data_IF_652261601928
#
_entry.id   IF_652261601928
#
_cell.length_a   1.000
_cell.length_b   1.000
_cell.length_c   1.000
_cell.angle_alpha   90.00
_cell.angle_beta   90.00
_cell.angle_gamma   90.00
#
_symmetry.space_group_name_H-M   'P 1'
#
loop_
_entity.id
_entity.type
_entity.pdbx_description
1 polymer ?
#
# COMPACT_ATOMS: atom_id res chain seq x y z
N UNK A 1 48.03 10.67 -3.33
CA UNK A 1 47.70 9.47 -2.07
C UNK A 1 47.17 10.30 -0.81
N UNK A 2 45.73 9.75 -1.29
CA UNK A 2 44.68 10.36 0.00
C UNK A 2 44.10 9.75 0.17
N UNK A 3 43.66 8.56 1.38
CA UNK A 3 43.35 7.90 1.60
C UNK A 3 41.83 7.47 1.75
N UNK A 4 40.83 6.79 0.67
CA UNK A 4 39.51 6.84 1.09
C UNK A 4 39.23 6.08 2.55
N UNK A 5 38.78 6.26 3.02
CA UNK A 5 38.57 5.51 4.13
C UNK A 5 37.80 4.02 4.33
N UNK A 6 37.86 3.08 3.78
CA UNK A 6 37.36 1.86 3.76
C UNK A 6 36.27 2.18 4.92
N UNK A 7 34.80 2.67 4.46
CA UNK A 7 33.75 2.05 5.05
C UNK A 7 33.91 0.83 5.06
N UNK A 8 34.08 0.04 6.57
CA UNK A 8 34.01 -1.51 6.74
C UNK A 8 33.05 -1.84 7.10
N UNK A 9 31.55 -2.34 6.01
CA UNK A 9 30.36 -3.01 6.08
C UNK A 9 30.89 -4.10 7.01
N UNK A 10 29.90 -4.20 8.28
CA UNK A 10 30.16 -5.41 9.02
C UNK A 10 29.10 -6.03 8.31
N UNK A 11 30.02 -7.42 8.49
CA UNK A 11 28.93 -8.67 7.99
C UNK A 11 27.99 -8.58 9.01
N UNK A 12 26.37 -8.12 7.88
CA UNK A 12 24.80 -8.07 8.55
C UNK A 12 24.93 -9.70 9.34
N UNK A 13 24.97 -9.72 10.44
CA UNK A 13 24.84 -10.97 11.08
C UNK A 13 23.21 -11.96 10.40
N UNK A 14 23.20 -13.50 10.24
CA UNK A 14 22.72 -14.03 9.51
C UNK A 14 21.31 -14.12 10.63
N UNK A 15 20.82 -13.18 11.54
CA UNK A 15 20.04 -12.92 12.16
C UNK A 15 18.45 -13.33 11.58
N UNK A 16 18.39 -13.14 10.72
CA UNK A 16 17.36 -13.22 9.50
C UNK A 16 17.12 -14.89 9.39
N UNK A 17 17.94 -15.43 8.67
CA UNK A 17 17.90 -16.97 8.32
C UNK A 17 18.78 -17.46 9.89
N UNK A 18 18.49 -17.13 11.14
CA UNK A 18 18.35 -17.83 12.08
C UNK A 18 16.85 -17.79 12.65
N UNK A 19 16.69 -16.48 12.82
CA UNK A 19 14.85 -15.74 13.26
C UNK A 19 13.57 -16.78 12.17
N UNK A 20 13.72 -16.84 11.14
CA UNK A 20 12.90 -17.48 9.95
C UNK A 20 12.31 -18.45 10.77
N UNK A 21 13.41 -20.03 10.62
CA UNK A 21 12.62 -20.99 11.39
C UNK A 21 12.04 -21.40 12.22
N UNK A 22 12.17 -20.08 13.34
CA UNK A 22 11.27 -19.92 14.80
C UNK A 22 10.16 -19.30 14.62
N UNK A 23 9.91 -18.85 13.72
CA UNK A 23 8.45 -18.11 13.55
C UNK A 23 7.38 -19.20 13.13
N UNK A 24 6.52 -18.81 13.33
CA UNK A 24 4.76 -19.46 13.60
C UNK A 24 4.63 -19.40 11.87
N UNK A 25 4.14 -20.38 11.10
CA UNK A 25 4.34 -20.45 9.65
C UNK A 25 3.25 -21.09 9.45
N UNK A 26 2.38 -20.29 8.35
CA UNK A 26 1.19 -21.09 7.80
C UNK A 26 1.34 -20.94 6.19
N UNK A 27 0.11 -21.07 5.31
CA UNK A 27 0.39 -21.02 4.20
C UNK A 27 -1.06 -19.73 3.85
N UNK A 28 -0.90 -19.19 2.72
CA UNK A 28 -1.34 -17.71 2.11
C UNK A 28 -2.52 -18.48 1.02
N UNK A 29 -3.46 -17.85 0.78
CA UNK A 29 -4.41 -18.09 0.01
C UNK A 29 -3.54 -18.67 -1.36
N UNK A 30 -2.28 -18.18 -2.11
CA UNK A 30 -1.82 -18.87 -2.69
C UNK A 30 -0.29 -20.44 -2.96
N UNK A 31 -1.22 -20.75 -1.42
CA UNK A 31 0.20 -21.78 -0.79
C UNK A 31 1.04 -21.49 -0.60
N UNK A 32 1.77 -20.44 -1.00
CA UNK A 32 3.42 -19.97 -0.27
C UNK A 32 3.45 -19.70 1.21
N UNK A 33 4.61 -19.95 1.81
CA UNK A 33 4.77 -19.96 2.96
C UNK A 33 5.05 -18.26 3.87
N UNK A 34 3.89 -18.18 5.14
CA UNK A 34 3.64 -17.28 5.20
C UNK A 34 4.75 -17.26 6.75
N UNK A 35 5.12 -16.17 7.68
CA UNK A 35 5.95 -16.02 8.74
C UNK A 35 5.03 -15.19 9.26
N UNK A 36 4.29 -15.45 10.73
CA UNK A 36 4.07 -14.66 11.73
C UNK A 36 5.38 -13.57 12.61
N UNK A 37 5.04 -12.61 12.12
CA UNK A 37 6.27 -11.80 12.98
C UNK A 37 5.85 -10.46 13.68
N UNK A 38 6.16 -10.11 14.60
CA UNK A 38 5.34 -9.17 15.63
C UNK A 38 3.75 -8.92 15.16
N UNK A 39 3.10 -9.78 15.33
CA UNK A 39 1.38 -9.90 14.75
C UNK A 39 1.16 -9.94 13.26
N UNK A 40 2.08 -9.20 12.33
CA UNK A 40 1.50 -9.33 11.09
C UNK A 40 2.33 -10.89 10.13
N UNK A 41 1.93 -11.09 9.11
CA UNK A 41 2.12 -12.04 8.38
C UNK A 41 2.64 -11.69 7.11
N UNK A 42 3.80 -12.50 6.55
CA UNK A 42 4.76 -12.13 5.77
C UNK A 42 5.20 -13.26 4.93
N UNK A 43 5.44 -13.26 3.78
CA UNK A 43 6.40 -14.27 2.89
C UNK A 43 8.03 -13.40 3.72
N UNK A 44 8.61 -14.61 3.10
CA UNK A 44 10.24 -14.84 3.93
C UNK A 44 10.99 -13.26 3.44
N UNK A 45 10.78 -13.15 2.01
CA UNK A 45 11.54 -12.04 1.01
C UNK A 45 11.08 -10.80 1.72
N UNK A 46 9.98 -10.55 1.81
CA UNK A 46 9.02 -9.75 2.47
C UNK A 46 8.93 -8.79 3.56
N UNK A 47 9.54 -9.94 4.90
CA UNK A 47 9.75 -10.07 5.75
C UNK A 47 11.42 -9.76 6.30
N UNK A 48 12.14 -10.19 5.39
CA UNK A 48 13.38 -9.36 5.80
C UNK A 48 13.89 -8.11 4.59
N UNK A 49 12.94 -8.16 3.85
CA UNK A 49 13.12 -6.39 3.12
C UNK A 49 12.62 -5.18 4.50
N UNK A 50 11.65 -5.84 5.22
CA UNK A 50 10.59 -5.11 6.09
C UNK A 50 11.73 -4.85 7.38
N UNK A 51 12.52 -5.73 7.83
CA UNK A 51 13.51 -5.62 8.44
C UNK A 51 14.93 -4.98 8.16
N UNK A 52 15.00 -4.72 6.75
CA UNK A 52 16.00 -4.06 5.95
C UNK A 52 15.41 -2.68 5.70
N UNK A 53 14.43 -2.08 5.26
CA UNK A 53 13.53 -1.00 5.92
C UNK A 53 13.87 -0.81 7.30
N UNK A 54 13.28 -0.90 8.11
CA UNK A 54 13.34 -0.88 9.54
C UNK A 54 14.23 -0.10 10.21
N UNK A 55 15.87 -1.11 9.19
CA UNK A 55 17.26 -0.76 10.39
C UNK A 55 17.60 0.39 9.31
N UNK A 56 17.54 0.85 8.17
CA UNK A 56 18.82 1.42 6.89
C UNK A 56 18.44 2.64 6.99
N UNK A 57 16.39 2.74 6.68
CA UNK A 57 15.71 3.87 5.92
C UNK A 57 15.92 4.89 7.00
N UNK A 58 16.59 6.11 6.44
CA UNK A 58 16.24 7.74 6.98
C UNK A 58 15.35 8.32 6.40
N UNK A 59 14.31 8.98 7.32
CA UNK A 59 13.49 9.53 7.09
C UNK A 59 13.77 10.65 6.94
N UNK A 60 13.20 11.88 6.30
CA UNK A 60 12.88 13.12 5.76
C UNK A 60 11.80 13.97 6.26
N UNK A 61 11.90 14.83 7.04
CA UNK A 61 10.73 15.60 7.38
C UNK A 61 9.99 15.96 6.05
N UNK A 62 10.05 15.93 5.10
CA UNK A 62 9.96 16.48 3.87
C UNK A 62 9.33 15.00 3.15
N UNK A 63 9.31 14.07 3.72
CA UNK A 63 9.07 12.46 2.80
C UNK A 63 7.44 12.51 2.89
N UNK A 64 6.97 12.08 1.80
CA UNK A 64 5.92 11.72 2.08
C UNK A 64 5.71 9.66 1.94
N UNK A 65 5.03 9.02 2.82
CA UNK A 65 4.75 7.66 3.35
C UNK A 65 2.90 7.46 3.11
N UNK A 66 2.94 6.54 1.72
CA UNK A 66 1.64 6.29 1.35
C UNK A 66 1.36 4.65 1.96
N UNK A 67 0.53 4.39 2.99
CA UNK A 67 0.33 3.35 3.84
C UNK A 67 -1.10 2.84 3.11
N UNK A 68 -1.01 1.25 3.28
CA UNK A 68 -2.38 0.93 3.52
C UNK A 68 -2.31 -0.80 3.17
N UNK A 69 -3.44 -1.60 3.75
CA UNK A 69 -3.19 -3.11 3.54
C UNK A 69 -3.10 -2.87 2.31
N UNK A 70 -2.71 -4.28 1.90
CA UNK A 70 -2.53 -4.91 -0.05
C UNK A 70 -4.19 -4.95 -0.17
N UNK A 71 -4.34 -4.32 -1.04
CA UNK A 71 -5.88 -4.31 -2.04
C UNK A 71 -7.00 -3.33 -1.77
N UNK A 72 -6.30 -2.50 -0.30
CA UNK A 72 -7.21 -1.42 -0.35
C UNK A 72 -6.90 -0.03 -0.88
N UNK A 73 -6.71 -0.02 -2.36
CA UNK A 73 -6.85 0.96 -2.79
C UNK A 73 -5.32 1.80 -3.42
N UNK A 74 -3.99 0.78 -3.04
CA UNK A 74 -3.01 2.13 -2.88
C UNK A 74 -2.26 2.38 -4.55
N UNK A 75 -2.70 2.02 -5.58
CA UNK A 75 -2.62 2.09 -7.06
C UNK A 75 -3.06 3.75 -7.17
N UNK A 76 -4.50 3.53 -6.71
CA UNK A 76 -5.13 4.82 -6.58
C UNK A 76 -4.67 6.35 -6.06
N UNK A 77 -3.93 5.40 -4.54
CA UNK A 77 -3.75 6.99 -3.84
C UNK A 77 -2.76 7.16 -4.18
N UNK A 78 -1.37 6.46 -4.75
CA UNK A 78 -0.43 6.56 -5.39
C UNK A 78 -0.30 7.56 -6.79
N UNK A 79 -1.45 7.21 -7.27
CA UNK A 79 -1.60 8.15 -8.63
C UNK A 79 -2.00 9.62 -8.14
N UNK A 80 -3.04 9.84 -7.09
CA UNK A 80 -3.74 10.60 -6.86
C UNK A 80 -2.71 11.52 -5.68
N UNK A 81 -1.83 11.33 -4.75
CA UNK A 81 -1.12 12.10 -4.66
C UNK A 81 0.21 12.29 -5.40
N UNK A 82 0.55 11.34 -6.04
CA UNK A 82 1.33 12.42 -7.18
C UNK A 82 1.20 13.31 -8.28
N UNK A 83 0.21 12.80 -8.78
CA UNK A 83 -0.50 14.10 -9.53
C UNK A 83 -0.73 15.49 -8.62
N UNK A 84 -1.35 15.54 -6.75
CA UNK A 84 -1.26 17.02 -6.03
C UNK A 84 0.16 17.24 -6.02
N UNK A 85 1.15 16.33 -5.83
CA UNK A 85 1.92 17.00 -5.57
C UNK A 85 3.22 17.33 -6.61
N UNK A 86 2.61 16.76 -7.76
CA UNK A 86 3.50 17.80 -9.30
C UNK A 86 2.56 17.90 -10.41
N UNK A 87 1.52 18.74 -9.79
CA UNK A 87 0.78 19.31 -10.42
C UNK A 87 1.30 20.58 -11.30
N UNK A 88 2.21 21.49 -10.24
CA UNK A 88 2.73 22.42 -10.95
C UNK A 88 4.01 22.37 -12.11
N UNK A 89 4.27 21.18 -12.23
CA UNK A 89 5.45 20.48 -12.82
C UNK A 89 4.99 19.56 -14.09
N UNK A 90 4.27 18.97 -13.72
CA UNK A 90 3.41 18.33 -14.91
C UNK A 90 2.13 18.74 -14.93
N UNK A 91 1.44 19.65 -15.66
CA UNK A 91 0.03 19.99 -16.01
C UNK A 91 -0.75 18.65 -16.39
N UNK A 92 -2.32 18.23 -15.78
CA UNK A 92 -2.92 17.69 -16.44
C UNK A 92 -3.13 16.79 -17.85
N UNK A 93 -2.95 18.33 -18.39
CA UNK A 93 -2.87 18.32 -20.07
C UNK A 93 -1.75 17.86 -20.83
N UNK A 94 -0.83 17.48 -19.63
CA UNK A 94 0.85 17.37 -20.21
C UNK A 94 0.69 15.74 -21.12
N UNK A 95 1.22 15.62 -22.20
CA UNK A 95 1.15 14.50 -23.06
C UNK A 95 2.12 13.51 -23.11
N UNK A 96 2.83 14.34 -21.94
CA UNK A 96 3.95 13.71 -21.28
C UNK A 96 4.02 13.17 -19.97
N UNK A 97 2.80 13.67 -18.85
CA UNK A 97 2.82 12.67 -17.82
C UNK A 97 2.91 11.79 -17.35
N UNK A 98 3.75 11.30 -16.31
CA UNK A 98 4.02 10.24 -16.08
C UNK A 98 3.27 9.06 -15.57
N UNK A 99 2.36 9.49 -15.11
CA UNK A 99 1.16 8.46 -14.83
C UNK A 99 0.35 8.10 -16.73
N UNK A 100 0.63 8.44 -17.44
CA UNK A 100 0.25 7.92 -18.70
C UNK A 100 1.13 6.65 -19.70
N UNK A 101 2.33 6.74 -18.98
CA UNK A 101 3.41 5.96 -19.44
C UNK A 101 4.03 5.44 -18.43
N UNK A 102 3.65 5.44 -17.66
CA UNK A 102 4.19 4.63 -16.36
C UNK A 102 3.27 4.95 -15.85
N UNK A 103 3.10 3.11 -14.98
CA UNK A 103 2.01 2.82 -13.85
C UNK A 103 2.19 3.24 -12.08
N UNK A 104 1.29 3.41 -11.80
CA UNK A 104 1.45 4.35 -10.35
C UNK A 104 2.37 3.51 -9.34
N UNK A 105 2.56 2.42 -9.43
CA UNK A 105 3.92 1.91 -8.64
C UNK A 105 5.22 2.18 -9.54
N UNK A 106 5.19 2.36 -10.05
CA UNK A 106 6.68 2.83 -10.64
C UNK A 106 6.71 4.19 -10.56
N UNK A 107 6.03 5.12 -10.46
CA UNK A 107 6.43 6.21 -9.75
C UNK A 107 6.39 6.52 -8.64
N UNK A 108 5.72 6.47 -8.22
CA UNK A 108 5.45 5.67 -6.54
C UNK A 108 6.15 4.65 -6.15
N UNK A 109 7.54 4.02 -5.52
CA UNK A 109 7.89 2.99 -5.44
C UNK A 109 7.63 2.59 -3.74
N UNK A 110 7.65 1.00 -3.54
CA UNK A 110 7.55 0.32 -2.58
C UNK A 110 8.38 0.13 -1.77
N UNK A 111 8.70 1.12 -0.26
CA UNK A 111 9.99 1.13 0.41
C UNK A 111 10.90 -0.70 0.38
N UNK A 112 9.69 -1.30 0.75
CA UNK A 112 9.75 -2.82 0.64
C UNK A 112 10.13 -3.56 -0.68
N UNK A 113 9.93 -3.13 -1.58
CA UNK A 113 9.99 -3.54 -3.00
C UNK A 113 11.61 -3.08 -3.03
N UNK A 114 12.02 -1.50 -2.61
CA UNK A 114 13.41 -1.30 -3.06
C UNK A 114 14.25 -1.83 -2.43
N UNK A 115 14.14 -2.10 -1.26
CA UNK A 115 14.97 -2.89 -0.26
C UNK A 115 14.74 -4.65 -0.25
N UNK A 116 14.04 -4.83 -0.95
CA UNK A 116 14.56 -6.78 -1.64
C UNK A 116 15.11 -6.31 -3.00
N UNK A 117 15.50 -5.41 -3.42
CA UNK A 117 16.39 -5.25 -5.13
C UNK A 117 17.95 -4.88 -4.14
N UNK A 118 17.86 -3.79 -3.56
CA UNK A 118 18.94 -3.31 -2.57
C UNK A 118 18.79 -3.35 -1.16
N UNK A 119 19.58 -4.01 -0.15
CA UNK A 119 20.29 -3.74 0.63
C UNK A 119 20.46 -1.98 1.69
N UNK A 120 20.89 -1.57 0.51
CA UNK A 120 21.66 -0.33 0.91
C UNK A 120 21.27 0.44 -0.39
N UNK A 121 19.88 0.68 -0.67
CA UNK A 121 19.43 1.52 -1.85
C UNK A 121 19.90 3.28 -1.27
N UNK A 122 20.09 3.95 -2.97
CA UNK A 122 20.29 5.08 -2.76
C UNK A 122 18.96 5.62 -2.43
N UNK A 123 18.50 6.74 -1.86
CA UNK A 123 17.04 7.38 -2.02
C UNK A 123 17.82 8.96 -1.75
N UNK A 124 18.67 9.61 -2.46
CA UNK A 124 19.00 10.77 -3.10
C UNK A 124 18.07 11.05 -4.37
N UNK A 125 17.35 11.83 -3.92
CA UNK A 125 16.23 12.32 -5.19
C UNK A 125 15.80 13.52 -4.41
N UNK A 126 15.17 14.80 -5.45
CA UNK A 126 14.51 15.65 -5.14
C UNK A 126 13.98 15.66 -4.37
N UNK A 127 13.80 16.22 -3.18
CA UNK A 127 12.39 16.46 -1.99
C UNK A 127 11.10 17.00 -2.91
N UNK A 128 10.04 16.64 -2.33
CA UNK A 128 9.42 15.77 -1.62
C UNK A 128 9.67 14.21 -2.02
N UNK A 129 9.77 13.43 -1.23
CA UNK A 129 9.89 11.83 -2.12
C UNK A 129 8.83 11.22 -1.44
N UNK A 130 8.19 10.59 -2.46
CA UNK A 130 7.24 9.99 -2.06
C UNK A 130 7.50 8.58 -2.07
N UNK A 131 6.74 7.49 -1.28
CA UNK A 131 6.95 6.42 -1.26
C UNK A 131 5.40 5.60 -1.03
N UNK A 132 5.30 4.57 -0.82
CA UNK A 132 4.31 3.35 -0.73
C UNK A 132 4.82 2.54 0.25
N UNK A 133 4.34 2.07 1.09
CA UNK A 133 4.29 0.95 2.01
C UNK A 133 3.30 -0.18 2.46
N UNK A 134 3.25 -1.37 3.05
CA UNK A 134 2.68 -2.10 3.52
C UNK A 134 2.47 -2.50 4.96
N UNK A 135 3.80 -2.22 5.13
CA UNK A 135 4.16 -2.51 6.51
C UNK A 135 3.77 -1.69 7.47
N UNK A 136 3.21 -2.52 8.65
CA UNK A 136 2.32 -1.88 9.71
C UNK A 136 3.41 -0.98 10.61
N UNK A 137 2.74 -0.27 11.01
CA UNK A 137 3.27 0.90 12.00
C UNK A 137 4.30 0.11 12.86
N UNK A 138 3.99 -0.21 13.47
CA UNK A 138 4.94 -1.43 14.82
C UNK A 138 6.11 -1.66 14.16
N UNK A 139 6.39 -2.06 12.78
CA UNK A 139 7.46 -2.01 11.94
C UNK A 139 8.28 -0.98 11.33
N UNK A 140 7.71 -0.06 11.40
CA UNK A 140 7.99 0.95 10.60
C UNK A 140 9.53 1.64 11.57
N UNK A 141 10.39 2.14 10.54
CA UNK A 141 11.50 2.44 11.38
C UNK A 141 11.48 3.66 12.07
N UNK A 142 12.51 3.79 12.93
CA UNK A 142 12.74 4.91 14.16
C UNK A 142 13.03 6.30 13.93
N UNK A 143 13.29 6.32 12.41
CA UNK A 143 13.50 7.79 11.96
C UNK A 143 12.32 8.33 11.34
N UNK A 144 11.11 7.06 10.87
CA UNK A 144 10.01 7.73 10.54
C UNK A 144 9.17 7.95 11.27
N UNK A 145 8.88 7.06 12.74
CA UNK A 145 8.15 7.77 13.91
C UNK A 145 8.89 9.30 14.50
N UNK A 146 10.24 9.73 14.07
CA UNK A 146 10.69 10.87 14.83
C UNK A 146 10.91 11.67 14.01
N UNK A 147 10.60 11.84 13.02
CA UNK A 147 10.70 12.75 11.82
C UNK A 147 9.23 13.39 11.53
N UNK A 148 9.31 14.20 10.89
CA UNK A 148 8.11 15.02 10.11
C UNK A 148 7.67 14.54 8.89
N UNK A 149 7.67 13.51 8.39
CA UNK A 149 7.65 13.03 7.54
C UNK A 149 6.01 13.01 7.67
N UNK A 150 5.41 12.96 6.18
CA UNK A 150 3.49 12.70 6.75
C UNK A 150 2.80 11.42 6.15
N UNK A 151 2.44 11.03 6.68
CA UNK A 151 1.82 9.72 6.11
C UNK A 151 0.26 9.82 6.21
N UNK A 152 -0.22 9.10 5.00
CA UNK A 152 -1.75 9.01 4.32
C UNK A 152 -1.78 7.44 4.67
N UNK A 153 -2.66 6.86 5.63
CA UNK A 153 -3.06 5.84 5.35
C UNK A 153 -4.41 5.71 4.54
N UNK A 154 -4.90 4.62 3.70
CA UNK A 154 -5.70 4.28 3.00
C UNK A 154 -6.26 2.95 3.51
N UNK A 155 -7.37 3.19 4.01
CA UNK A 155 -8.09 2.07 4.69
C UNK A 155 -9.20 1.59 3.74
N UNK A 156 -10.26 0.24 3.72
CA UNK A 156 -11.42 -0.28 2.82
C UNK A 156 -11.55 -1.45 3.99
N UNK A 157 -13.21 -1.28 3.14
CA UNK A 157 -13.69 -2.26 3.85
C UNK A 157 -12.72 -3.90 3.86
N UNK A 158 -13.00 -4.88 5.50
CA UNK A 158 -12.20 -5.65 4.93
C UNK A 158 -12.98 -7.04 4.22
N UNK A 159 -14.15 -6.97 3.80
CA UNK A 159 -15.09 -7.75 2.93
C UNK A 159 -14.34 -7.13 1.60
N UNK A 160 -14.73 -5.91 1.44
CA UNK A 160 -13.71 -5.92 -0.15
C UNK A 160 -12.18 -6.30 -0.57
N UNK A 161 -11.54 -6.02 0.74
CA UNK A 161 -9.87 -6.03 0.78
C UNK A 161 -9.93 -7.70 0.00
N UNK A 162 -10.62 -8.73 0.71
CA UNK A 162 -10.63 -10.11 0.53
C UNK A 162 -11.04 -10.14 -0.51
N UNK A 163 -11.94 -10.27 -1.26
CA UNK A 163 -12.52 -10.17 -2.31
C UNK A 163 -11.61 -9.67 -3.76
N UNK A 164 -11.11 -8.74 -3.31
CA UNK A 164 -9.80 -7.96 -4.48
C UNK A 164 -8.51 -8.92 -4.42
N UNK A 165 -8.55 -9.36 -2.77
CA UNK A 165 -7.01 -10.12 -2.63
C UNK A 165 -6.89 -11.82 -3.43
N UNK A 166 -8.67 -12.05 -3.07
CA UNK A 166 -8.65 -13.61 -3.66
C UNK A 166 -8.70 -13.52 -5.35
N UNK A 167 -9.04 -12.79 -6.06
CA UNK A 167 -8.84 -12.32 -7.10
C UNK A 167 -7.65 -12.11 -7.48
N UNK A 168 -7.01 -10.95 -7.30
CA UNK A 168 -5.85 -10.95 -7.37
C UNK A 168 -4.46 -11.75 -7.69
N UNK A 169 -4.67 -12.91 -6.44
CA UNK A 169 -4.15 -14.10 -6.23
C UNK A 169 -4.93 -15.23 -7.34
N UNK A 170 -5.60 -15.31 -7.72
CA UNK A 170 -5.97 -16.18 -8.69
C UNK A 170 -5.43 -15.66 -10.00
N UNK A 171 -5.80 -14.50 -10.37
CA UNK A 171 -4.82 -13.98 -11.55
C UNK A 171 -3.67 -14.05 -11.59
N UNK A 172 -2.99 -14.14 -10.49
CA UNK A 172 -1.36 -13.68 -10.74
C UNK A 172 -0.41 -15.14 -10.15
N UNK A 173 -1.39 -15.90 -9.50
CA UNK A 173 -0.45 -17.33 -9.43
C UNK A 173 -0.51 -18.27 -10.07
N UNK A 174 -1.46 -18.73 -11.11
CA UNK A 174 -1.44 -19.37 -12.37
C UNK A 174 -0.50 -19.20 -13.30
N UNK A 175 -0.34 -17.86 -13.62
CA UNK A 175 0.99 -17.11 -14.69
C UNK A 175 2.23 -17.31 -14.26
N UNK A 176 2.14 -17.46 -12.80
CA UNK A 176 3.61 -17.44 -11.94
C UNK A 176 3.91 -19.06 -11.99
N UNK A 177 3.18 -20.07 -11.25
CA UNK A 177 3.29 -21.05 -11.30
C UNK A 177 1.90 -22.25 -11.49
N UNK A 178 2.02 -21.96 -12.78
CA UNK A 178 1.13 -23.12 -13.75
C UNK A 178 0.57 -24.27 -13.57
N UNK A 179 1.40 -24.87 -12.72
CA UNK A 179 1.06 -26.60 -12.46
C UNK A 179 0.35 -26.69 -11.31
N UNK A 180 0.49 -24.96 -10.15
CA UNK A 180 -0.67 -24.70 -9.00
C UNK A 180 -2.36 -24.76 -9.23
N UNK A 181 -2.97 -25.39 -8.91
CA UNK A 181 -4.16 -24.92 -8.92
C UNK A 181 -4.85 -23.37 -8.03
N UNK A 182 -6.41 -22.71 -8.70
CA UNK A 182 -6.73 -22.02 -8.01
C UNK A 182 -7.52 -22.05 -6.58
N UNK A 183 -7.03 -21.50 -5.26
CA UNK A 183 -7.65 -21.52 -4.33
C UNK A 183 -8.73 -21.13 -4.45
N UNK A 184 -10.20 -22.35 -3.64
CA UNK A 184 -11.57 -21.78 -3.36
C UNK A 184 -11.50 -20.85 -3.10
N UNK A 185 -13.03 -20.02 -2.66
CA UNK A 185 -13.10 -18.92 -2.46
C UNK A 185 -13.54 -19.38 -0.32
N UNK A 186 -13.73 -20.47 -0.21
CA UNK A 186 -13.93 -20.41 0.98
C UNK A 186 -12.58 -21.33 1.80
N UNK A 187 -11.60 -21.62 1.32
CA UNK A 187 -10.44 -21.60 1.71
C UNK A 187 -9.40 -20.83 2.00
N UNK A 188 -9.85 -19.85 0.97
CA UNK A 188 -9.33 -18.30 0.87
C UNK A 188 -9.49 -17.70 2.15
N UNK A 189 -11.49 -17.67 2.12
CA UNK A 189 -11.57 -16.60 3.40
C UNK A 189 -11.33 -17.53 4.52
N UNK A 190 -11.41 -18.61 5.00
CA UNK A 190 -11.15 -18.93 6.13
C UNK A 190 -9.39 -18.68 6.65
N UNK A 191 -8.86 -18.83 5.84
CA UNK A 191 -6.86 -18.07 5.86
C UNK A 191 -7.58 -16.68 6.30
N UNK A 192 -8.01 -15.73 5.54
CA UNK A 192 -8.16 -14.43 5.78
C UNK A 192 -9.05 -13.94 7.28
N UNK A 193 -10.22 -15.16 7.86
CA UNK A 193 -10.16 -14.77 9.28
C UNK A 193 -9.49 -14.62 10.14
N UNK A 194 -8.45 -15.94 9.52
CA UNK A 194 -7.66 -16.05 10.90
C UNK A 194 -6.38 -14.69 10.90
N UNK A 195 -6.83 -13.81 9.74
CA UNK A 195 -5.43 -12.60 9.48
C UNK A 195 -4.27 -13.10 9.14
N UNK A 196 -4.61 -14.73 7.96
CA UNK A 196 -3.57 -15.28 7.43
C UNK A 196 -3.46 -14.68 6.28
N UNK A 197 -3.02 -13.51 5.35
CA UNK A 197 -2.88 -12.70 4.51
C UNK A 197 -1.33 -11.69 4.72
N UNK A 198 -0.82 -11.78 3.39
CA UNK A 198 0.04 -11.11 3.12
C UNK A 198 0.38 -9.51 4.03
N UNK A 199 0.78 -8.77 4.96
CA UNK A 199 1.44 -7.78 5.61
C UNK A 199 -0.31 -7.69 6.90
N UNK A 200 -1.26 -8.89 6.38
CA UNK A 200 -2.48 -9.24 7.68
C UNK A 200 -1.97 -9.09 8.85
N UNK A 201 -2.77 -9.02 9.66
CA UNK A 201 -4.53 -8.69 9.52
C UNK A 201 -4.52 -7.55 9.27
N UNK A 202 -5.12 -7.17 8.56
CA UNK A 202 -5.74 -5.62 8.14
C UNK A 202 -6.54 -4.73 9.12
N UNK A 203 -7.14 -4.71 9.75
CA UNK A 203 -7.75 -4.29 10.84
C UNK A 203 -6.98 -4.01 12.13
N UNK A 204 -6.48 -5.50 12.22
CA UNK A 204 -4.79 -5.10 13.14
C UNK A 204 -4.18 -3.55 12.59
N UNK A 205 -3.61 -3.66 11.30
CA UNK A 205 -3.22 -2.57 10.76
C UNK A 205 -3.84 -1.28 10.55
N UNK A 206 -5.30 -0.99 10.12
CA UNK A 206 -6.04 -0.18 10.23
C UNK A 206 -6.29 0.43 11.40
N UNK A 207 -6.16 -0.32 12.68
CA UNK A 207 -6.25 0.14 13.86
C UNK A 207 -5.08 0.45 14.45
N UNK A 208 -3.87 0.25 14.00
CA UNK A 208 -2.61 0.81 14.74
C UNK A 208 -2.32 2.38 13.96
N UNK A 209 -2.67 2.39 12.50
CA UNK A 209 -3.25 3.72 12.02
C UNK A 209 -4.06 4.76 12.39
N UNK A 210 -5.19 3.95 13.09
CA UNK A 210 -6.28 4.84 13.21
C UNK A 210 -5.69 5.60 14.49
N UNK A 211 -5.19 4.94 15.36
CA UNK A 211 -4.79 5.35 16.75
C UNK A 211 -3.89 6.73 16.71
N UNK A 212 -2.49 6.14 15.49
CA UNK A 212 -1.93 7.39 15.21
C UNK A 212 -2.10 8.52 14.70
N UNK A 213 -3.13 8.06 13.81
CA UNK A 213 -4.31 9.47 13.24
C UNK A 213 -4.38 10.26 14.45
N UNK A 214 -5.40 9.95 15.03
CA UNK A 214 -5.75 9.96 16.43
C UNK A 214 -4.85 11.13 17.67
N UNK A 215 -3.42 10.72 17.31
CA UNK A 215 -2.44 11.19 17.91
C UNK A 215 -1.73 11.93 17.29
N UNK A 216 -1.68 12.04 16.49
CA UNK A 216 -0.65 12.79 15.62
C UNK A 216 -1.71 13.13 14.03
N UNK A 217 -2.46 14.17 14.32
CA UNK A 217 -3.74 14.45 12.72
C UNK A 217 -2.40 15.16 11.75
N UNK A 218 -1.69 15.93 12.34
CA UNK A 218 -0.81 16.88 11.72
C UNK A 218 -0.18 16.09 10.74
N UNK A 219 0.67 14.72 11.40
CA UNK A 219 0.99 13.90 10.56
C UNK A 219 1.10 12.88 9.74
N UNK A 220 -0.25 12.50 10.10
CA UNK A 220 -1.00 11.25 10.09
C UNK A 220 -2.67 11.71 8.87
N UNK A 221 -2.96 11.13 8.03
CA UNK A 221 -4.07 11.44 7.58
C UNK A 221 -5.00 9.96 7.10
N UNK A 222 -5.71 9.99 7.99
CA UNK A 222 -6.47 8.44 8.00
C UNK A 222 -7.87 9.15 6.80
N UNK A 223 -7.72 8.04 6.03
CA UNK A 223 -8.39 8.07 4.40
C UNK A 223 -9.00 6.37 4.89
N UNK A 224 -10.68 6.76 3.92
CA UNK A 224 -11.61 5.58 3.73
C UNK A 224 -11.34 5.47 2.41
N UNK A 225 -11.47 4.29 1.61
CA UNK A 225 -11.41 3.91 0.19
C UNK A 225 -12.84 4.39 -0.37
N UNK A 226 -14.00 4.13 0.42
CA UNK A 226 -15.32 4.18 0.10
C UNK A 226 -15.59 5.86 -0.06
N UNK A 227 -15.10 6.76 1.12
CA UNK A 227 -15.05 8.32 1.33
C UNK A 227 -14.17 8.97 -0.13
N UNK A 228 -13.21 8.22 -0.89
CA UNK A 228 -12.65 8.64 -1.61
C UNK A 228 -13.57 8.51 -2.57
N UNK A 229 -14.22 7.16 -3.05
CA UNK A 229 -15.44 7.14 -4.18
C UNK A 229 -16.96 7.94 -4.02
N UNK A 230 -17.50 8.41 -2.77
CA UNK A 230 -18.61 9.03 -2.59
C UNK A 230 -18.29 10.33 -3.01
N UNK A 231 -16.91 11.48 -2.17
CA UNK A 231 -16.52 12.77 -2.76
C UNK A 231 -15.27 12.58 -3.15
N UNK A 232 -14.69 12.66 -4.18
CA UNK A 232 -13.27 12.87 -4.45
C UNK A 232 -12.68 14.31 -4.69
N UNK A 233 -13.62 15.24 -4.87
CA UNK A 233 -13.04 16.81 -4.80
C UNK A 233 -12.53 16.96 -3.11
N UNK A 234 -14.01 16.70 -2.47
CA UNK A 234 -13.29 16.88 -1.25
C UNK A 234 -11.89 16.03 -0.21
N UNK A 235 -11.80 14.73 -1.08
CA UNK A 235 -10.61 14.02 -0.69
C UNK A 235 -9.60 14.76 -1.28
N UNK A 236 -9.66 14.95 -2.21
CA UNK A 236 -8.38 15.64 -2.78
C UNK A 236 -7.94 17.03 -2.24
N UNK A 237 -8.90 18.00 -1.97
CA UNK A 237 -8.73 19.15 -1.17
C UNK A 237 -7.76 18.87 0.42
N UNK A 238 -8.74 17.84 0.98
CA UNK A 238 -8.05 16.89 2.29
C UNK A 238 -6.51 16.76 2.46
N UNK A 239 -6.20 15.88 0.74
CA UNK A 239 -5.00 15.22 0.86
C UNK A 239 -4.12 16.65 0.66
N UNK A 240 -4.79 17.51 0.05
CA UNK A 240 -3.43 18.79 -0.37
C UNK A 240 -3.24 19.45 0.59
N UNK A 241 -4.28 19.58 1.31
CA UNK A 241 -3.67 20.45 2.94
C UNK A 241 -2.97 19.74 3.60
N UNK A 242 -3.57 18.27 3.94
CA UNK A 242 -2.66 17.45 4.89
C UNK A 242 -1.23 17.24 4.33
N UNK A 243 -1.07 17.75 2.95
CA UNK A 243 0.48 17.73 1.87
C UNK A 243 1.23 19.18 2.15
N UNK A 244 0.42 19.45 2.40
CA UNK A 244 1.16 21.33 2.99
C UNK A 244 0.69 22.22 1.35
N UNK A 245 0.25 21.46 0.42
CA UNK A 245 0.06 22.34 -0.80
C UNK A 245 -1.29 22.39 -1.16
N UNK A 246 -2.16 23.28 -0.31
CA UNK A 246 -3.49 23.23 -1.06
C UNK A 246 -3.73 23.77 -1.90
N UNK A 247 -4.62 23.58 -2.62
CA UNK A 247 -5.40 24.24 -3.78
C UNK A 247 -5.67 25.61 -3.65
N UNK A 248 -4.81 26.62 -4.54
CA UNK A 248 -5.63 27.94 -4.40
C UNK A 248 -6.49 27.97 -5.67
N UNK A 249 -7.55 29.22 -4.93
CA UNK A 249 -9.06 29.57 -5.37
C UNK A 249 -8.87 29.42 -6.70
N UNK A 250 -7.70 30.01 -7.51
CA UNK A 250 -7.56 29.86 -9.19
C UNK A 250 -7.33 28.47 -9.39
N UNK A 251 -6.67 27.80 -8.82
CA UNK A 251 -6.42 26.37 -9.47
C UNK A 251 -7.89 25.73 -9.34
N UNK A 252 -8.73 25.85 -8.80
CA UNK A 252 -9.79 25.06 -8.17
C UNK A 252 -10.96 26.12 -9.19
N UNK A 253 -11.00 27.14 -9.65
CA UNK A 253 -11.85 27.72 -10.09
C UNK A 253 -11.34 27.50 -12.20
N UNK A 254 -10.33 27.09 -12.23
CA UNK A 254 -9.48 26.88 -13.31
C UNK A 254 -9.77 24.72 -13.75
N UNK A 255 -10.60 24.15 -12.43
CA UNK A 255 -10.88 23.02 -12.36
C UNK A 255 -9.98 21.67 -12.16
N UNK A 256 -8.73 21.99 -12.10
CA UNK A 256 -7.73 21.22 -11.75
C UNK A 256 -8.13 20.41 -10.75
N UNK A 257 -8.89 20.06 -9.97
CA UNK A 257 -9.03 19.19 -8.80
C UNK A 257 -9.97 18.16 -9.74
N UNK A 258 -10.37 18.65 -10.39
CA UNK A 258 -11.20 17.63 -11.96
C UNK A 258 -10.75 16.93 -12.44
N UNK A 259 -9.74 17.74 -13.18
CA UNK A 259 -9.12 17.24 -14.11
C UNK A 259 -7.63 15.99 -13.11
N UNK A 260 -7.45 16.44 -12.34
CA UNK A 260 -6.35 15.53 -11.37
C UNK A 260 -7.60 14.08 -10.95
N UNK A 261 -8.78 14.50 -10.75
CA UNK A 261 -9.58 13.15 -10.33
C UNK A 261 -9.70 12.58 -11.68
N UNK A 262 -9.84 12.87 -13.00
CA UNK A 262 -10.17 12.76 -14.32
C UNK A 262 -8.31 11.52 -14.49
N UNK A 263 -7.69 12.08 -14.08
CA UNK A 263 -6.66 11.85 -14.69
C UNK A 263 -6.11 10.81 -13.82
N UNK A 264 -6.60 10.43 -12.52
CA UNK A 264 -6.41 9.03 -11.73
C UNK A 264 -7.30 8.06 -11.47
N UNK A 265 -8.61 8.56 -12.34
CA UNK A 265 -9.77 7.55 -12.26
C UNK A 265 -9.79 6.34 -12.69
N UNK A 266 -10.32 5.62 -12.21
CA UNK A 266 -10.13 3.97 -12.64
C UNK A 266 -10.44 3.39 -13.86
N UNK A 267 -11.28 4.70 -14.40
CA UNK A 267 -11.50 4.49 -16.29
C UNK A 267 -10.40 4.64 -17.10
N UNK A 268 -10.07 5.55 -16.31
CA UNK A 268 -8.93 6.18 -17.44
C UNK A 268 -7.59 5.31 -16.67
N UNK A 269 -6.89 5.12 -15.83
CA UNK A 269 -6.23 4.75 -15.75
C UNK A 269 -5.73 3.12 -16.37
N UNK A 270 -6.54 2.47 -15.96
CA UNK A 270 -6.92 0.54 -16.50
C UNK A 270 -7.26 1.10 -18.33
N UNK A 271 -7.50 2.07 -18.66
CA UNK A 271 -7.58 1.88 -20.21
C UNK A 271 -5.52 2.37 -20.90
N UNK A 272 -5.31 2.69 -20.15
CA UNK A 272 -3.95 3.55 -20.85
C UNK A 272 -3.09 1.85 -21.14
N UNK A 273 -2.22 1.90 -22.34
CA UNK A 273 -1.63 0.95 -22.66
C UNK A 273 -0.30 0.72 -21.59
N UNK A 274 0.15 1.20 -21.18
CA UNK A 274 1.32 0.81 -19.77
C UNK A 274 0.70 -0.01 -18.79
N UNK A 275 -0.50 0.13 -18.43
CA UNK A 275 -1.83 -0.42 -17.83
C UNK A 275 -2.02 -1.89 -18.23
N UNK A 276 -2.31 -1.83 -19.45
CA UNK A 276 -2.95 -3.29 -20.30
C UNK A 276 -1.82 -4.22 -20.05
N UNK A 277 -0.38 -3.84 -20.75
CA UNK A 277 0.17 -4.56 -21.38
C UNK A 277 1.70 -4.61 -20.26
N UNK A 278 1.58 -3.35 -19.26
CA UNK A 278 3.04 -3.44 -18.44
C UNK A 278 3.56 -4.33 -17.80
N UNK A 279 4.61 -4.37 -17.22
CA UNK A 279 4.80 -5.37 -15.84
C UNK A 279 5.21 -4.04 -14.87
N UNK A 280 5.63 -4.28 -13.48
CA UNK A 280 5.91 -3.50 -12.71
C UNK A 280 6.27 -4.18 -10.86
N UNK A 281 6.89 -3.62 -10.34
CA UNK A 281 6.93 -4.65 -9.12
C UNK A 281 8.34 -5.62 -9.22
N UNK A 282 9.03 -5.93 -8.13
CA UNK A 282 9.59 -6.80 -8.17
C UNK A 282 9.61 -8.28 -7.15
N UNK A 283 9.18 -9.31 -7.29
CA UNK A 283 9.13 -10.29 -8.88
C UNK A 283 8.16 -9.00 -10.08
N UNK A 284 8.47 -9.23 -11.26
CA UNK A 284 6.86 -8.45 -11.71
C UNK A 284 5.94 -9.29 -12.08
N UNK A 285 4.73 -8.45 -11.97
CA UNK A 285 3.39 -7.87 -12.29
C UNK A 285 2.96 -7.33 -13.37
N UNK A 286 1.92 -8.12 -14.10
CA UNK A 286 0.91 -7.69 -15.19
C UNK A 286 0.58 -6.47 -14.31
N UNK A 287 0.74 -5.59 -14.88
CA UNK A 287 0.05 -3.51 -14.50
C UNK A 287 -1.39 -4.32 -14.41
N UNK A 288 -2.22 -4.67 -15.46
CA UNK A 288 -3.44 -4.78 -15.41
C UNK A 288 -4.31 -5.87 -14.28
N UNK A 289 -3.05 -6.46 -13.76
CA UNK A 289 -3.54 -7.46 -12.37
C UNK A 289 -4.59 -6.40 -11.09
N UNK A 290 -3.56 -5.08 -11.30
CA UNK A 290 -4.17 -3.98 -10.56
C UNK A 290 -5.51 -3.96 -10.69
N UNK A 291 -6.20 -3.53 -12.00
CA UNK A 291 -6.87 -2.89 -12.51
C UNK A 291 -8.52 -3.96 -12.71
N UNK A 292 -9.48 -4.20 -11.62
CA UNK A 292 -10.26 -5.27 -11.73
C UNK A 292 -11.82 -4.43 -12.00
N UNK A 293 -12.08 -3.92 -10.92
CA UNK A 293 -13.54 -3.33 -11.16
C UNK A 293 -13.68 -1.71 -10.41
N UNK A 294 -12.89 -1.29 -9.12
CA UNK A 294 -12.93 -0.25 -8.49
C UNK A 294 -13.92 0.37 -8.27
N UNK A 295 -14.89 -0.67 -7.40
CA UNK A 295 -15.96 -0.79 -7.07
C UNK A 295 -15.68 -0.68 -5.40
N UNK A 296 -17.00 0.09 -4.73
CA UNK A 296 -17.27 -0.14 -2.87
C UNK A 296 -18.46 -1.24 -2.97
N UNK A 297 -18.83 -2.45 -2.25
CA UNK A 297 -19.03 -2.86 -2.37
C UNK A 297 -19.87 -4.75 -3.10
N UNK A 298 -18.18 -4.73 -3.97
CA UNK A 298 -18.31 -5.99 -5.04
C UNK A 298 -18.43 -7.35 -3.86
N UNK A 299 -18.00 -7.19 -2.67
CA UNK A 299 -17.79 -7.92 -1.75
C UNK A 299 -19.49 -8.81 -1.25
N UNK A 300 -20.73 -8.13 -2.34
CA UNK A 300 -22.13 -8.56 -2.09
C UNK A 300 -22.39 -9.59 -3.13
N UNK A 301 -21.51 -9.61 -4.32
CA UNK A 301 -21.83 -10.01 -5.60
C UNK A 301 -21.05 -11.53 -5.56
N UNK A 302 -19.72 -11.77 -4.33
CA UNK A 302 -19.41 -12.92 -4.12
C UNK A 302 -19.33 -13.19 -2.92
N UNK A 303 -19.49 -13.04 -1.59
CA UNK A 303 -19.41 -13.43 -0.80
C UNK A 303 -21.01 -13.65 -0.30
N UNK A 304 -20.85 -14.99 0.38
CA UNK A 304 -22.50 -15.78 0.90
C UNK A 304 -22.67 -14.66 2.39
N UNK A 305 -23.76 -14.84 2.84
CA UNK A 305 -24.45 -14.40 3.77
C UNK A 305 -24.04 -14.51 5.06
N UNK A 306 -23.05 -16.01 5.39
CA UNK A 306 -22.65 -16.79 6.39
C UNK A 306 -20.93 -16.34 6.35
N UNK A 307 -20.37 -15.97 5.59
CA UNK A 307 -19.34 -15.51 5.45
C UNK A 307 -19.44 -13.98 5.80
N UNK A 308 -20.09 -13.28 5.26
CA UNK A 308 -20.25 -11.52 5.90
C UNK A 308 -20.62 -11.74 6.72
N UNK A 309 -21.58 -12.44 7.81
CA UNK A 309 -21.65 -12.64 9.34
C UNK A 309 -20.29 -12.78 10.02
N UNK A 310 -19.52 -13.78 9.57
CA UNK A 310 -18.21 -14.81 10.33
C UNK A 310 -17.25 -13.74 10.08
N UNK A 311 -17.30 -12.83 9.09
CA UNK A 311 -15.86 -11.66 8.78
C UNK A 311 -16.36 -10.44 10.09
N UNK A 312 -17.32 -9.72 9.84
CA UNK A 312 -17.84 -8.67 10.51
C UNK A 312 -17.67 -9.13 12.32
N UNK A 313 -18.14 -10.37 12.61
CA UNK A 313 -18.05 -11.15 13.80
C UNK A 313 -16.31 -11.42 14.17
N UNK A 314 -15.58 -11.54 13.35
CA UNK A 314 -14.21 -11.39 14.17
C UNK A 314 -13.44 -9.81 13.59
N UNK A 315 -13.61 -9.20 12.86
CA UNK A 315 -13.71 -7.68 13.07
C UNK A 315 -13.78 -6.65 14.00
N UNK A 316 -15.21 -7.04 14.69
CA UNK A 316 -16.23 -6.84 15.83
C UNK A 316 -15.16 -6.87 16.98
N UNK A 317 -15.02 -8.30 17.09
CA UNK A 317 -14.20 -8.56 17.96
C UNK A 317 -12.72 -8.01 18.43
N UNK A 318 -12.07 -7.59 17.31
CA UNK A 318 -11.06 -6.94 17.62
C UNK A 318 -10.87 -5.41 17.49
N UNK A 319 -11.84 -4.91 17.35
CA UNK A 319 -12.37 -3.25 16.95
C UNK A 319 -13.00 -3.24 17.84
N UNK A 320 -14.25 -3.88 18.71
CA UNK A 320 -14.60 -3.47 19.92
C UNK A 320 -14.06 -2.39 20.47
N UNK A 321 -14.59 -1.23 20.74
CA UNK A 321 -13.83 -0.02 21.37
C UNK A 321 -13.10 1.31 20.98
N UNK A 322 -12.73 0.59 19.91
CA UNK A 322 -11.60 1.18 18.96
C UNK A 322 -11.64 2.68 18.93
N UNK A 323 -13.05 3.06 18.74
CA UNK A 323 -13.43 3.92 17.74
C UNK A 323 -13.23 3.89 16.33
N UNK A 324 -12.84 3.17 15.61
CA UNK A 324 -12.48 2.87 14.49
C UNK A 324 -13.61 2.58 13.61
N UNK A 325 -14.44 3.60 12.78
CA UNK A 325 -15.85 3.28 12.32
C UNK A 325 -14.94 2.92 11.01
N UNK A 326 -15.26 1.13 10.79
CA UNK A 326 -15.21 0.39 9.52
C UNK A 326 -17.02 0.45 8.95
N UNK A 327 -17.09 1.16 8.24
CA UNK A 327 -18.66 0.81 7.30
C UNK A 327 -18.44 -0.10 6.84
#
# INVERSE_FOLDING_TARGET
>A
MDSAQDVQVQPESNEFQELLPSLPCERDAMNLPLYLYKGFWYHDHSLEAAMAFRRHFQAQDSDIILVSAPKSGTTWLKSLVFAITHRLQYTVTDQNHPLLTTNPHGVVPFIEVVYRHNKFPDFTSSPPRIFGTHVPYSMLPKSVKTSKCRMIYLCRNPKDIFVSMWHFGNNVVPKRFPSWQPITIEESFERFCKGIAMFGPCWEQALEYWKLSTEKPEEVLFLKYEDLTEDIHYQLKRIAEHLGCPFAPDEENAGVIEDIAKLCSFEHLSNLEVNKTGKDLFPPVENSAFFRKGLVGDWMNTLTPSMVVKLNQVVDQKLHDSGLPLN
#
